data_IF_185630461977
#
_entry.id   IF_185630461977
#
_cell.length_a   1.000
_cell.length_b   1.000
_cell.length_c   1.000
_cell.angle_alpha   90.00
_cell.angle_beta   90.00
_cell.angle_gamma   90.00
#
_symmetry.space_group_name_H-M   'P 1'
#
loop_
_entity.id
_entity.type
_entity.pdbx_description
1 polymer ?
#
# COMPACT_ATOMS: atom_id res chain seq x y z
N UNK A 1 2.09 -11.15 3.07
CA UNK A 1 1.99 -10.36 4.12
C UNK A 1 0.61 -9.54 3.96
N UNK A 2 0.53 -9.37 3.24
CA UNK A 2 -0.90 -8.00 2.76
C UNK A 2 -1.96 -8.43 3.49
N UNK A 3 -1.92 -10.39 2.75
CA UNK A 3 -2.87 -10.71 2.98
C UNK A 3 -3.55 -10.97 4.12
N UNK A 4 -2.13 -10.94 5.02
CA UNK A 4 -2.81 -11.57 7.11
C UNK A 4 -2.64 -10.28 7.63
N UNK A 5 -3.14 -9.19 6.69
CA UNK A 5 -3.50 -7.36 7.04
C UNK A 5 -4.77 -7.44 6.90
N UNK A 6 -5.28 -7.75 5.88
CA UNK A 6 -6.57 -7.78 5.11
C UNK A 6 -6.23 -6.75 4.17
N UNK A 7 -5.25 -6.01 3.60
CA UNK A 7 -4.95 -5.13 2.57
C UNK A 7 -5.06 -5.82 0.96
N UNK A 8 -5.20 -6.79 0.53
CA UNK A 8 -5.78 -7.34 -0.62
C UNK A 8 -7.36 -8.16 -0.68
N UNK A 9 -7.64 -7.86 -1.68
CA UNK A 9 -8.89 -8.36 -2.42
C UNK A 9 -9.04 -10.08 -1.95
N UNK A 10 -10.49 -10.31 -1.64
CA UNK A 10 -11.23 -11.79 -1.14
C UNK A 10 -10.43 -12.50 -2.48
N UNK A 11 -9.80 -13.53 -2.87
CA UNK A 11 -9.12 -14.30 -3.93
C UNK A 11 -10.56 -15.57 -3.93
N UNK A 12 -10.75 -16.10 -4.59
CA UNK A 12 -12.04 -17.35 -4.97
C UNK A 12 -11.35 -17.85 -6.53
N UNK A 13 -11.18 -18.79 -5.88
CA UNK A 13 -10.45 -19.53 -7.08
C UNK A 13 -11.25 -21.37 -7.15
N UNK A 14 -12.14 -20.89 -8.20
CA UNK A 14 -12.68 -22.62 -8.78
C UNK A 14 -12.26 -22.86 -9.42
N UNK A 15 -11.54 -24.00 -9.59
CA UNK A 15 -10.80 -24.57 -11.09
C UNK A 15 -10.82 -23.74 -12.21
N UNK A 16 -11.43 -23.52 -13.31
CA UNK A 16 -11.52 -22.61 -14.29
C UNK A 16 -11.26 -20.92 -14.18
N UNK A 17 -11.56 -20.31 -12.98
CA UNK A 17 -11.61 -19.18 -12.40
C UNK A 17 -11.34 -18.43 -11.44
N UNK A 18 -10.20 -17.48 -11.32
CA UNK A 18 -10.20 -16.75 -9.98
C UNK A 18 -10.63 -15.38 -10.22
N UNK A 19 -11.68 -14.99 -9.29
CA UNK A 19 -12.51 -14.18 -9.07
C UNK A 19 -11.62 -12.69 -7.97
N UNK A 20 -11.49 -11.82 -7.52
CA UNK A 20 -10.96 -10.99 -7.17
C UNK A 20 -12.22 -9.94 -6.76
N UNK A 21 -12.44 -10.33 -5.74
CA UNK A 21 -13.73 -9.72 -4.65
C UNK A 21 -13.05 -8.32 -3.91
N UNK A 22 -14.58 -8.35 -2.73
CA UNK A 22 -13.77 -7.28 -2.49
C UNK A 22 -12.58 -7.16 -1.12
N UNK A 23 -12.44 -6.23 -0.71
CA UNK A 23 -10.85 -6.28 -0.11
C UNK A 23 -11.21 -7.15 1.17
N UNK A 24 -10.44 -7.81 1.46
CA UNK A 24 -10.46 -8.88 2.32
C UNK A 24 -10.26 -8.05 3.92
N UNK A 25 -11.11 -7.83 4.92
CA UNK A 25 -11.38 -7.30 5.79
C UNK A 25 -10.48 -8.23 7.40
N UNK A 26 -9.68 -9.47 6.49
CA UNK A 26 -9.61 -10.77 7.04
C UNK A 26 -7.74 -10.55 7.88
N UNK A 27 -7.57 -10.61 9.41
CA UNK A 27 -6.28 -10.24 10.02
C UNK A 27 -6.42 -8.97 10.63
N UNK A 28 -5.02 -8.36 11.24
CA UNK A 28 -5.29 -7.67 12.64
C UNK A 28 -5.57 -6.30 12.29
N UNK A 29 -6.66 -6.16 12.84
CA UNK A 29 -7.91 -5.02 12.93
C UNK A 29 -6.35 -3.61 12.97
N UNK A 30 -5.52 -3.74 14.30
CA UNK A 30 -5.11 -3.16 14.71
C UNK A 30 -3.93 -2.38 13.81
N UNK A 31 -3.17 -3.28 13.28
CA UNK A 31 -1.93 -3.13 11.98
C UNK A 31 -3.04 -2.65 10.76
N UNK A 32 -3.99 -2.81 10.13
CA UNK A 32 -5.00 -2.17 9.21
C UNK A 32 -5.09 -1.31 9.53
N UNK A 33 -5.94 -0.43 10.98
CA UNK A 33 -6.13 1.03 11.03
C UNK A 33 -4.84 1.84 10.69
N UNK A 34 -3.87 1.40 11.50
CA UNK A 34 -2.77 1.92 11.54
C UNK A 34 -2.34 2.75 9.98
N UNK A 35 -2.32 1.48 9.13
CA UNK A 35 -1.66 1.56 8.08
C UNK A 35 -2.51 2.87 7.38
N UNK A 36 -4.45 2.41 7.51
CA UNK A 36 -5.14 3.36 6.30
C UNK A 36 -5.01 4.51 7.14
N UNK A 37 -4.95 4.74 8.31
CA UNK A 37 -4.62 6.48 8.64
C UNK A 37 -3.25 6.89 8.54
N UNK A 38 -2.36 5.97 8.29
CA UNK A 38 -1.03 6.25 7.89
C UNK A 38 -0.97 6.98 6.40
N UNK A 39 -1.93 6.45 5.56
CA UNK A 39 -2.08 6.36 4.07
C UNK A 39 -2.87 7.52 4.46
N UNK A 40 -3.88 7.62 4.92
CA UNK A 40 -4.98 9.29 4.66
C UNK A 40 -3.85 10.44 5.59
N UNK A 41 -2.90 10.30 6.27
CA UNK A 41 -1.73 11.34 6.19
C UNK A 41 -1.33 11.86 5.73
N UNK A 42 -0.61 10.91 4.71
CA UNK A 42 0.45 10.75 3.54
C UNK A 42 -0.41 11.50 2.28
N UNK A 43 -1.95 10.81 1.98
CA UNK A 43 -2.47 11.88 1.28
C UNK A 43 -2.84 13.11 1.43
N UNK A 44 -2.60 13.32 2.58
CA UNK A 44 -2.93 14.76 3.04
C UNK A 44 -2.18 15.88 3.21
N UNK A 45 -0.89 15.15 4.31
CA UNK A 45 0.15 16.55 4.44
C UNK A 45 1.05 16.10 3.61
N UNK A 46 1.09 15.34 2.50
CA UNK A 46 2.11 14.93 1.34
C UNK A 46 3.50 15.26 1.97
N UNK A 47 4.31 14.64 2.75
CA UNK A 47 5.34 14.92 3.55
C UNK A 47 6.19 14.03 1.90
N UNK A 48 8.00 15.52 2.31
CA UNK A 48 8.46 15.29 1.57
C UNK A 48 9.51 14.60 1.18
N UNK A 49 9.57 13.28 2.05
CA UNK A 49 10.10 12.30 1.41
C UNK A 49 9.50 11.16 0.92
N UNK A 50 7.73 11.28 1.01
CA UNK A 50 6.91 10.87 0.61
C UNK A 50 6.49 11.20 -1.19
N UNK A 51 6.77 12.55 -1.27
CA UNK A 51 6.39 13.35 -2.20
C UNK A 51 7.87 13.17 -3.74
N UNK A 52 9.18 12.87 -3.13
CA UNK A 52 10.01 12.71 -3.90
C UNK A 52 10.27 10.97 -4.39
N UNK A 53 9.16 10.22 -4.06
CA UNK A 53 9.30 8.74 -4.45
C UNK A 53 7.69 8.00 -4.72
N UNK A 54 7.45 8.70 -3.86
CA UNK A 54 5.67 7.81 -4.05
C UNK A 54 4.65 8.46 -4.61
N UNK A 55 4.94 9.58 -4.72
CA UNK A 55 3.97 10.56 -5.57
C UNK A 55 3.71 10.11 -6.71
N UNK A 56 4.95 9.64 -7.66
CA UNK A 56 4.42 9.64 -9.24
C UNK A 56 3.71 8.84 -9.36
N UNK A 57 3.52 7.33 -8.42
CA UNK A 57 2.95 6.44 -8.44
C UNK A 57 1.68 6.49 -7.84
N UNK A 58 1.39 7.61 -6.54
CA UNK A 58 -0.03 7.44 -6.00
C UNK A 58 -0.94 9.04 -7.31
N UNK A 59 -0.17 9.54 -8.02
CA UNK A 59 -0.61 10.47 -9.06
C UNK A 59 -1.48 9.34 -10.31
N UNK A 60 -0.82 8.32 -10.31
CA UNK A 60 -1.04 7.35 -11.35
C UNK A 60 -2.05 6.43 -11.03
N UNK A 61 -2.34 5.88 -9.65
CA UNK A 61 -3.04 5.34 -9.41
C UNK A 61 -4.51 6.59 -8.73
N UNK A 62 -4.38 7.24 -8.35
CA UNK A 62 -5.48 7.99 -8.23
C UNK A 62 -6.13 8.14 -9.72
N UNK A 63 -5.81 8.23 -10.99
CA UNK A 63 -6.36 8.66 -12.15
C UNK A 63 -7.37 7.37 -12.48
N UNK A 64 -7.00 6.50 -11.83
CA UNK A 64 -7.65 5.01 -12.24
C UNK A 64 -8.58 4.54 -11.12
N UNK A 65 -8.46 4.91 -9.52
CA UNK A 65 -8.76 4.36 -8.59
C UNK A 65 -10.02 5.89 -7.91
N UNK A 66 -10.77 5.08 -7.84
CA UNK A 66 -11.74 6.34 -6.47
C UNK A 66 -10.43 6.24 -4.98
N UNK A 67 -11.21 7.15 -4.23
CA UNK A 67 -10.07 7.76 -3.08
C UNK A 67 -10.20 6.57 -2.21
N UNK A 68 -11.34 6.32 -1.76
CA UNK A 68 -11.27 5.03 -0.65
C UNK A 68 -9.90 4.13 -1.00
N UNK A 69 -10.39 3.20 -2.41
CA UNK A 69 -9.40 2.07 -3.04
C UNK A 69 -7.85 2.66 -2.92
N UNK A 70 -7.59 3.88 -3.47
CA UNK A 70 -6.47 4.74 -3.29
C UNK A 70 -5.55 4.47 -1.90
N UNK A 71 -6.93 5.05 -0.68
CA UNK A 71 -6.24 4.93 0.40
C UNK A 71 -5.81 3.36 0.84
N UNK A 72 -6.56 2.37 0.70
CA UNK A 72 -5.92 1.11 0.75
C UNK A 72 -4.88 0.59 -0.17
N UNK A 73 -5.07 0.74 -1.27
CA UNK A 73 -3.57 0.45 -2.19
C UNK A 73 -2.78 1.36 -1.76
N UNK A 74 -2.27 2.51 -1.37
CA UNK A 74 -1.37 3.09 -0.79
C UNK A 74 -1.41 2.20 1.14
N UNK A 75 -2.14 2.28 1.71
CA UNK A 75 -1.64 1.49 2.87
C UNK A 75 -1.37 -0.27 2.86
N UNK A 76 -1.60 -0.83 1.53
CA UNK A 76 -0.56 -1.77 0.96
C UNK A 76 0.84 -1.39 1.29
N UNK A 77 0.94 -0.53 0.09
CA UNK A 77 2.27 -0.07 -0.31
C UNK A 77 3.47 -0.03 0.77
N UNK A 78 2.83 0.42 1.65
CA UNK A 78 3.02 1.25 3.15
C UNK A 78 3.39 0.05 3.73
N UNK A 79 2.99 -0.97 3.48
CA UNK A 79 3.10 -1.97 4.70
C UNK A 79 3.85 -3.29 4.28
N UNK A 80 4.00 -3.64 2.49
CA UNK A 80 4.95 -4.11 1.39
C UNK A 80 6.58 -2.99 2.59
N UNK A 81 6.29 -1.66 2.19
CA UNK A 81 7.96 -0.97 2.40
C UNK A 81 8.39 -1.50 4.37
N UNK A 82 7.35 -1.35 5.08
CA UNK A 82 7.78 -1.72 6.17
C UNK A 82 8.10 -2.81 6.72
N UNK A 83 7.61 -3.79 5.91
CA UNK A 83 8.24 -5.28 6.17
C UNK A 83 9.50 -5.26 5.25
N UNK A 84 9.71 -4.85 4.17
CA UNK A 84 10.94 -4.83 3.38
C UNK A 84 11.95 -4.45 4.49
N UNK A 85 11.87 -3.15 5.13
CA UNK A 85 12.75 -2.51 5.95
C UNK A 85 12.97 -3.04 7.28
N UNK A 86 11.93 -3.89 7.72
CA UNK A 86 12.28 -4.81 9.05
C UNK A 86 13.08 -5.90 8.45
N UNK A 87 12.67 -6.76 7.64
CA UNK A 87 13.18 -7.94 6.99
C UNK A 87 14.42 -7.61 6.37
N UNK A 88 15.06 -6.45 6.30
CA UNK A 88 16.60 -6.33 5.72
C UNK A 88 17.58 -5.67 6.40
N UNK A 89 16.74 -5.13 7.98
CA UNK A 89 17.49 -4.18 8.76
C UNK A 89 18.31 -3.12 8.69
N UNK A 90 17.88 -2.65 7.54
CA UNK A 90 18.51 -1.22 7.08
C UNK A 90 17.16 -0.20 6.87
N UNK A 91 17.37 0.88 7.53
CA UNK A 91 16.88 2.23 7.56
C UNK A 91 15.83 2.54 6.22
N UNK A 92 14.54 3.12 6.11
CA UNK A 92 14.21 3.64 5.25
C UNK A 92 14.34 4.16 3.99
N UNK A 93 15.17 3.74 2.96
CA UNK A 93 15.88 4.66 1.76
C UNK A 93 14.45 4.81 0.49
N UNK A 94 14.16 6.13 0.57
CA UNK A 94 13.66 6.68 -0.25
C UNK A 94 14.27 6.16 -1.82
N UNK A 95 13.56 5.59 -2.72
CA UNK A 95 13.70 5.55 -4.14
C UNK A 95 14.20 6.84 -4.75
N UNK A 96 15.39 7.40 -4.50
CA UNK A 96 15.37 9.01 -5.38
C UNK A 96 15.42 8.14 -6.81
N UNK A 97 14.58 9.72 -7.65
CA UNK A 97 14.80 9.46 -9.01
C UNK A 97 16.45 9.30 -9.76
N UNK A 98 17.41 9.46 -8.99
CA UNK A 98 18.62 9.09 -9.46
C UNK A 98 19.53 8.10 -9.51
N UNK A 99 18.60 7.08 -9.60
CA UNK A 99 18.70 5.15 -9.69
C UNK A 99 18.88 4.55 -10.49
N UNK A 100 18.20 5.26 -11.34
CA UNK A 100 17.42 4.79 -12.60
C UNK A 100 18.39 5.34 -14.09
N UNK A 101 19.44 5.26 -13.86
CA UNK A 101 20.68 5.31 -15.27
C UNK A 101 21.43 4.25 -15.68
#
# INVERSE_FOLDING_TARGET
FGAWLGLVPKQESTGDRTILGKISKHGNKYLRTLFVQAAHIVLVRRPHGARLSLWPWIEAAGRRLHRNMLVIALANKLARIAWAVLARGHGYQPRSASHAA
#
